data_IF_962780317892
#
_entry.id   IF_962780317892
#
_cell.length_a   1.000
_cell.length_b   1.000
_cell.length_c   1.000
_cell.angle_alpha   90.00
_cell.angle_beta   90.00
_cell.angle_gamma   90.00
#
_symmetry.space_group_name_H-M   'P 1'
#
loop_
_entity.id
_entity.type
_entity.pdbx_description
1 polymer ?
#
# COMPACT_ATOMS: atom_id res chain seq x y z
N UNK A 1 15.21 -20.40 -9.11
CA UNK A 1 14.91 -19.69 -10.38
C UNK A 1 16.49 -19.55 -10.48
N UNK A 2 16.69 -19.21 -11.57
CA UNK A 2 18.02 -18.36 -12.52
C UNK A 2 17.14 -17.81 -13.41
N UNK A 3 17.30 -16.15 -13.43
CA UNK A 3 16.69 -15.21 -14.14
C UNK A 3 18.09 -15.31 -15.01
N UNK A 4 17.68 -14.80 -16.41
CA UNK A 4 18.33 -13.98 -17.64
C UNK A 4 19.49 -13.13 -17.01
N UNK A 5 20.25 -12.41 -17.18
CA UNK A 5 20.54 -11.32 -16.98
C UNK A 5 19.89 -9.75 -17.20
N UNK A 6 19.23 -9.71 -18.05
CA UNK A 6 18.35 -8.97 -18.58
C UNK A 6 17.10 -8.81 -17.80
N UNK A 7 16.49 -9.96 -17.40
CA UNK A 7 15.35 -10.63 -16.36
C UNK A 7 15.87 -9.42 -15.43
N UNK A 8 17.26 -9.82 -14.91
CA UNK A 8 17.49 -9.35 -13.22
C UNK A 8 17.40 -8.15 -13.11
N UNK A 9 18.41 -7.40 -14.50
CA UNK A 9 18.13 -5.78 -14.51
C UNK A 9 16.97 -5.30 -14.60
N UNK A 10 15.85 -5.93 -15.00
CA UNK A 10 14.58 -5.27 -15.29
C UNK A 10 14.19 -5.34 -14.23
N UNK A 11 13.82 -6.50 -13.29
CA UNK A 11 13.16 -6.50 -11.94
C UNK A 11 14.30 -5.46 -11.04
N UNK A 12 15.65 -5.16 -11.09
CA UNK A 12 16.16 -4.44 -10.06
C UNK A 12 15.57 -2.90 -10.13
N UNK A 13 15.34 -2.35 -11.87
CA UNK A 13 14.82 -1.35 -12.34
C UNK A 13 13.82 -0.98 -12.13
N UNK A 14 12.33 -1.94 -11.77
CA UNK A 14 11.34 -1.70 -11.34
C UNK A 14 11.38 -1.27 -9.70
N UNK A 15 12.22 -2.66 -9.16
CA UNK A 15 12.47 -2.08 -7.59
C UNK A 15 13.00 -0.76 -7.19
N UNK A 16 13.64 -0.71 -8.02
CA UNK A 16 14.49 1.25 -7.64
C UNK A 16 13.49 2.56 -8.26
N UNK A 17 12.52 2.37 -9.02
CA UNK A 17 12.27 2.87 -10.04
C UNK A 17 10.69 3.59 -10.27
N UNK A 18 10.15 2.00 -10.18
CA UNK A 18 8.52 2.25 -9.80
C UNK A 18 8.27 1.76 -8.85
N UNK A 19 8.77 1.04 -7.63
CA UNK A 19 8.54 0.73 -6.44
C UNK A 19 8.94 1.39 -5.58
N UNK A 20 10.37 2.48 -5.42
CA UNK A 20 10.48 3.15 -5.15
C UNK A 20 11.62 2.57 -3.64
N UNK A 21 12.02 1.30 -4.18
CA UNK A 21 12.68 0.63 -2.34
C UNK A 21 11.45 -0.40 -1.74
N UNK A 22 9.75 -0.50 -2.21
CA UNK A 22 8.67 -0.54 -1.39
C UNK A 22 8.78 -1.84 -0.90
N UNK A 23 9.24 -2.74 -1.91
CA UNK A 23 9.90 -4.16 -1.63
C UNK A 23 11.24 -4.64 -2.44
N UNK A 24 11.40 -5.78 -1.73
CA UNK A 24 12.89 -6.36 -2.00
C UNK A 24 12.96 -7.02 -2.89
N UNK A 25 13.78 -7.89 -4.09
CA UNK A 25 14.02 -8.85 -4.35
C UNK A 25 13.32 -10.08 -4.05
N UNK A 26 13.38 -10.28 -3.26
CA UNK A 26 13.00 -11.28 -2.23
C UNK A 26 11.49 -11.70 -2.37
N UNK A 27 10.87 -10.37 -1.92
CA UNK A 27 9.52 -10.20 -2.04
C UNK A 27 9.08 -10.35 -3.56
N UNK A 28 9.68 -10.46 -4.37
CA UNK A 28 9.62 -10.36 -6.43
C UNK A 28 9.74 -11.75 -5.97
N UNK A 29 10.86 -12.89 -5.69
CA UNK A 29 11.15 -13.94 -5.89
C UNK A 29 10.21 -14.47 -5.03
N UNK A 30 9.51 -15.02 -4.21
CA UNK A 30 8.51 -15.60 -3.22
C UNK A 30 7.46 -15.36 -4.24
N UNK A 31 7.06 -14.14 -4.76
CA UNK A 31 5.79 -14.07 -5.89
C UNK A 31 5.99 -14.78 -6.67
N UNK A 32 6.88 -14.32 -7.55
CA UNK A 32 7.36 -15.62 -8.88
C UNK A 32 7.21 -17.17 -8.59
N UNK A 33 7.66 -17.42 -7.59
CA UNK A 33 7.79 -18.86 -7.48
C UNK A 33 6.40 -19.40 -6.99
N UNK A 34 4.96 -18.33 -7.17
CA UNK A 34 3.93 -18.95 -7.37
C UNK A 34 3.46 -19.74 -8.51
N UNK A 35 4.17 -19.22 -9.60
CA UNK A 35 3.72 -19.31 -11.06
C UNK A 35 4.18 -21.19 -11.45
N UNK A 36 4.07 -21.75 -12.77
CA UNK A 36 4.53 -22.55 -13.27
C UNK A 36 5.44 -21.64 -14.11
N UNK A 37 6.35 -22.23 -14.58
CA UNK A 37 7.51 -22.08 -15.35
C UNK A 37 7.72 -21.35 -16.54
N UNK A 38 6.11 -21.84 -17.28
CA UNK A 38 5.68 -21.48 -18.78
C UNK A 38 5.50 -19.88 -18.63
N UNK A 39 4.55 -19.69 -17.14
CA UNK A 39 3.42 -18.60 -17.25
C UNK A 39 4.82 -17.35 -16.49
N UNK A 40 5.98 -17.58 -16.59
CA UNK A 40 6.90 -16.57 -15.90
C UNK A 40 7.02 -15.08 -16.64
N UNK A 41 7.15 -15.30 -17.94
CA UNK A 41 6.87 -14.17 -19.01
C UNK A 41 5.89 -13.46 -19.03
N UNK A 42 4.70 -13.63 -18.56
CA UNK A 42 3.17 -13.03 -18.00
C UNK A 42 3.17 -12.54 -16.58
N UNK A 43 3.71 -13.28 -15.99
CA UNK A 43 4.21 -12.27 -14.78
C UNK A 43 5.12 -11.44 -14.58
N UNK A 44 5.87 -11.32 -15.35
CA UNK A 44 7.10 -10.17 -15.70
C UNK A 44 6.17 -9.35 -16.37
N UNK A 45 5.67 -9.34 -17.11
CA UNK A 45 4.69 -8.84 -17.65
C UNK A 45 3.83 -7.95 -16.89
N UNK A 46 3.16 -8.53 -15.72
CA UNK A 46 2.35 -7.80 -14.71
C UNK A 46 3.02 -7.17 -14.25
N UNK A 47 4.31 -7.02 -13.55
CA UNK A 47 5.13 -6.69 -12.73
C UNK A 47 5.82 -5.56 -12.96
N UNK A 48 5.80 -5.13 -14.39
CA UNK A 48 6.17 -4.09 -15.02
C UNK A 48 5.08 -2.81 -15.05
N UNK A 49 4.03 -3.75 -15.34
CA UNK A 49 2.65 -3.10 -15.00
C UNK A 49 2.23 -2.41 -13.64
N UNK A 50 2.46 -2.63 -12.98
CA UNK A 50 1.99 -2.43 -11.69
C UNK A 50 2.37 -0.73 -11.31
N UNK A 51 1.20 -0.01 -10.87
CA UNK A 51 1.24 1.24 -10.43
C UNK A 51 1.47 1.14 -8.67
N UNK A 52 2.85 1.47 -8.55
CA UNK A 52 2.78 1.72 -7.35
C UNK A 52 2.53 3.22 -6.86
N UNK A 53 1.56 3.93 -6.26
CA UNK A 53 1.11 5.05 -5.50
C UNK A 53 1.63 5.04 -4.16
N UNK A 54 2.90 5.82 -3.67
CA UNK A 54 3.80 6.25 -2.61
C UNK A 54 2.56 7.29 -1.70
N UNK A 55 2.65 6.97 -0.66
CA UNK A 55 2.05 8.14 0.18
C UNK A 55 2.22 9.74 -0.14
N UNK A 56 2.83 10.19 -0.54
CA UNK A 56 3.37 11.80 -1.35
C UNK A 56 2.24 11.67 -2.46
N UNK A 57 2.00 10.92 -3.45
CA UNK A 57 1.80 10.88 -4.56
C UNK A 57 0.30 10.74 -4.16
N UNK A 58 -0.62 10.08 -3.08
CA UNK A 58 -1.68 10.03 -2.42
C UNK A 58 -2.21 11.07 -2.34
N UNK A 59 -1.34 11.68 -0.92
CA UNK A 59 -1.74 13.28 -0.35
C UNK A 59 -1.89 14.24 -1.82
N UNK A 60 -1.18 13.91 -2.37
CA UNK A 60 -1.14 15.37 -3.59
C UNK A 60 -2.13 15.19 -4.48
N UNK A 61 -2.65 13.72 -4.82
CA UNK A 61 -4.24 13.78 -5.17
C UNK A 61 -4.87 14.13 -4.84
N UNK A 62 -5.57 13.51 -3.53
CA UNK A 62 -6.24 14.24 -2.50
C UNK A 62 -6.47 15.75 -2.35
N UNK A 63 -4.92 16.29 -2.43
CA UNK A 63 -5.04 18.01 -2.33
C UNK A 63 -5.03 18.71 -3.57
N UNK A 64 -5.31 18.17 -4.39
CA UNK A 64 -5.48 18.91 -5.94
C UNK A 64 -7.19 18.14 -6.16
N UNK A 65 -7.50 17.28 -5.42
CA UNK A 65 -9.22 17.19 -5.76
C UNK A 65 -9.95 17.99 -4.94
N UNK A 66 -9.12 18.10 -3.55
CA UNK A 66 -10.00 18.93 -2.72
C UNK A 66 -9.80 20.66 -2.47
N UNK A 67 -8.72 20.85 -3.71
CA UNK A 67 -8.26 22.29 -3.88
C UNK A 67 -9.85 22.72 -5.48
N UNK A 68 -9.94 21.72 -6.04
CA UNK A 68 -10.76 21.95 -7.61
C UNK A 68 -12.24 21.75 -6.86
N UNK A 69 -12.28 20.69 -5.68
CA UNK A 69 -14.08 21.17 -4.33
C UNK A 69 -13.78 22.64 -4.34
N UNK A 70 -12.71 22.63 -3.15
CA UNK A 70 -12.87 24.13 -2.72
C UNK A 70 -13.28 25.44 -3.57
N UNK A 71 -12.73 25.13 -4.97
CA UNK A 71 -12.76 26.20 -5.53
C UNK A 71 -14.43 26.45 -6.38
N UNK A 72 -14.65 25.27 -6.28
CA UNK A 72 -16.19 24.93 -7.24
C UNK A 72 -17.47 24.91 -6.10
N UNK A 73 -17.10 24.71 -5.11
CA UNK A 73 -18.09 24.53 -4.25
C UNK A 73 -17.66 25.94 -2.84
N UNK A 74 -17.37 27.07 -2.87
CA UNK A 74 -16.19 28.18 -2.81
C UNK A 74 -17.45 28.50 -1.77
N UNK A 75 -18.92 29.02 -2.18
CA UNK A 75 -19.38 29.56 -0.96
C UNK A 75 -20.12 28.70 -0.31
N UNK A 76 -19.81 27.27 -0.23
CA UNK A 76 -20.46 26.46 0.80
C UNK A 76 -20.00 25.94 2.04
N UNK A 77 -20.80 25.44 2.93
CA UNK A 77 -20.14 24.43 4.54
C UNK A 77 -19.75 23.51 3.65
N UNK A 78 -18.72 22.44 4.05
CA UNK A 78 -18.19 21.17 3.51
C UNK A 78 -18.34 20.19 4.32
N UNK A 79 -19.06 19.36 4.48
CA UNK A 79 -19.77 17.92 5.20
C UNK A 79 -18.64 16.94 4.64
N UNK A 80 -17.78 16.45 5.46
CA UNK A 80 -16.37 15.44 4.46
C UNK A 80 -16.83 13.94 5.23
N UNK A 81 -17.56 13.05 4.50
CA UNK A 81 -17.77 11.81 4.85
C UNK A 81 -16.57 10.65 3.74
N UNK A 82 -16.55 9.92 5.00
CA UNK A 82 -15.83 8.13 3.88
C UNK A 82 -16.83 7.48 4.06
N UNK A 83 -16.76 6.96 2.34
CA UNK A 83 -17.81 6.14 1.95
C UNK A 83 -17.73 4.67 1.84
N UNK A 84 -18.46 4.10 2.68
CA UNK A 84 -18.51 2.47 3.77
C UNK A 84 -18.98 2.42 4.88
N UNK A 85 -18.48 1.17 5.66
CA UNK A 85 -18.95 0.81 6.97
C UNK A 85 -17.28 1.13 7.37
N UNK A 86 -17.91 1.20 9.01
CA UNK A 86 -16.80 1.23 9.37
C UNK A 86 -15.82 0.34 9.60
N UNK A 87 -14.59 0.45 9.53
CA UNK A 87 -13.37 -0.52 9.39
C UNK A 87 -13.10 -0.64 7.87
N UNK A 88 -13.81 0.18 6.66
CA UNK A 88 -13.28 -0.08 5.20
C UNK A 88 -12.41 1.27 5.03
N UNK A 89 -11.88 0.90 3.34
CA UNK A 89 -10.66 1.92 3.26
C UNK A 89 -11.19 3.66 3.48
N UNK A 90 -12.06 4.02 2.84
CA UNK A 90 -12.85 5.32 3.21
C UNK A 90 -12.78 5.97 4.26
N UNK A 91 -13.28 5.11 5.95
CA UNK A 91 -12.74 5.59 7.02
C UNK A 91 -11.28 6.65 7.44
N UNK A 92 -10.21 5.20 6.85
CA UNK A 92 -8.90 5.64 7.43
C UNK A 92 -8.53 6.51 6.45
N UNK A 93 -9.31 6.97 5.10
CA UNK A 93 -9.26 8.23 3.97
C UNK A 93 -9.15 9.70 4.95
N UNK A 94 -10.09 9.61 5.84
CA UNK A 94 -10.35 10.89 6.55
C UNK A 94 -9.24 11.57 7.50
N UNK A 95 -8.19 10.42 7.73
CA UNK A 95 -7.07 10.73 8.11
C UNK A 95 -5.76 11.56 6.79
N UNK A 96 -5.62 10.93 6.15
CA UNK A 96 -5.59 11.34 5.09
C UNK A 96 -5.50 12.93 4.72
N UNK A 97 -7.07 12.63 4.26
CA UNK A 97 -7.30 14.19 3.93
C UNK A 97 -7.32 15.36 5.42
N UNK A 98 -7.46 14.91 6.35
CA UNK A 98 -6.94 15.87 7.70
C UNK A 98 -5.37 16.41 7.50
N UNK A 99 -4.79 14.79 6.95
CA UNK A 99 -3.22 15.61 6.95
C UNK A 99 -2.53 16.18 5.41
N UNK A 100 -3.68 15.93 4.81
CA UNK A 100 -3.47 17.17 3.31
C UNK A 100 -2.97 18.41 3.50
N UNK A 101 -2.18 18.86 2.37
CA UNK A 101 -1.26 20.40 2.64
C UNK A 101 -2.89 21.11 2.68
N UNK A 102 -4.07 21.31 1.71
CA UNK A 102 -5.04 21.35 1.23
C UNK A 102 -6.10 21.85 2.27
N UNK A 103 -6.08 21.01 3.04
CA UNK A 103 -7.18 21.29 4.27
C UNK A 103 -6.45 21.61 5.28
N UNK A 104 -5.37 21.56 5.65
CA UNK A 104 -4.28 22.27 6.56
C UNK A 104 -4.33 23.94 6.17
N UNK A 105 -4.82 24.51 4.84
CA UNK A 105 -4.73 26.01 5.14
C UNK A 105 -5.40 26.64 5.45
N UNK A 106 -5.22 27.51 6.56
CA UNK A 106 -5.65 29.00 7.01
C UNK A 106 -6.80 29.70 6.05
N UNK A 107 -6.88 29.20 4.72
CA UNK A 107 -7.70 29.98 4.08
C UNK A 107 -8.90 29.03 3.65
N UNK A 108 -8.36 27.77 3.78
CA UNK A 108 -9.46 27.17 3.53
C UNK A 108 -10.62 26.78 5.11
N UNK A 109 -9.72 26.61 5.99
CA UNK A 109 -10.01 26.68 7.36
C UNK A 109 -10.69 27.32 8.19
N UNK A 110 -11.06 28.70 7.36
CA UNK A 110 -12.40 29.80 7.98
C UNK A 110 -13.64 29.37 7.33
N UNK A 111 -13.91 28.70 6.32
CA UNK A 111 -14.95 27.59 5.96
C UNK A 111 -14.94 26.63 6.80
N UNK A 112 -16.41 27.07 7.15
CA UNK A 112 -17.02 25.68 8.56
C UNK A 112 -16.64 24.08 7.67
N UNK A 113 -15.54 24.15 8.19
CA UNK A 113 -15.76 22.42 7.47
C UNK A 113 -15.58 21.45 8.21
N UNK A 114 -16.59 20.49 7.99
CA UNK A 114 -17.13 19.54 9.27
C UNK A 114 -16.63 17.99 9.00
N UNK A 115 -15.69 17.84 9.54
CA UNK A 115 -15.27 16.09 9.63
C UNK A 115 -16.11 15.85 10.55
N UNK A 116 -17.27 14.62 10.33
CA UNK A 116 -17.83 13.72 11.24
C UNK A 116 -17.79 12.45 10.79
N UNK A 117 -17.68 11.85 11.54
CA UNK A 117 -18.22 10.11 11.22
C UNK A 117 -20.29 10.36 10.90
N UNK A 118 -20.64 8.78 10.25
CA UNK A 118 -22.10 9.07 10.01
C UNK A 118 -22.78 9.34 11.29
N UNK A 119 -22.79 9.08 12.62
CA UNK A 119 -23.27 9.28 13.22
C UNK A 119 -23.11 10.63 13.68
N UNK A 120 -22.20 11.16 13.77
CA UNK A 120 -21.89 12.49 14.28
C UNK A 120 -22.71 13.49 13.26
N UNK A 121 -22.70 13.36 12.09
CA UNK A 121 -23.10 14.12 11.03
C UNK A 121 -24.75 14.88 11.36
N UNK A 122 -25.51 13.76 11.22
CA UNK A 122 -27.17 14.24 11.52
C UNK A 122 -27.30 15.46 12.85
N UNK A 123 -26.16 15.04 13.93
CA UNK A 123 -26.87 16.01 15.28
C UNK A 123 -25.74 17.18 14.80
N UNK A 124 -24.94 17.33 14.05
CA UNK A 124 -24.05 18.24 13.44
C UNK A 124 -25.26 18.94 12.45
N UNK A 125 -25.56 18.38 11.27
CA UNK A 125 -26.86 19.23 10.41
C UNK A 125 -28.11 19.94 11.30
N UNK A 126 -28.40 19.23 12.56
CA UNK A 126 -29.26 19.60 12.91
C UNK A 126 -28.93 21.26 13.91
N UNK A 127 -27.80 20.78 14.57
CA UNK A 127 -26.95 22.03 15.43
C UNK A 127 -26.70 23.26 14.65
N UNK A 128 -26.78 23.48 13.17
CA UNK A 128 -26.31 24.07 12.62
C UNK A 128 -26.79 25.65 11.75
N UNK A 129 -27.95 25.34 11.96
CA UNK A 129 -29.21 26.08 11.26
C UNK A 129 -28.72 26.00 9.92
N UNK A 130 -28.57 25.03 9.33
CA UNK A 130 -28.03 24.97 7.82
C UNK A 130 -29.62 25.49 7.21
N UNK A 131 -29.53 26.49 6.61
CA UNK A 131 -30.01 27.22 5.27
C UNK A 131 -30.35 26.03 4.11
N UNK A 132 -31.52 25.44 4.05
CA UNK A 132 -31.43 23.84 3.46
C UNK A 132 -30.88 23.49 2.21
N UNK A 133 -30.41 24.44 1.49
CA UNK A 133 -29.62 24.19 0.34
C UNK A 133 -28.38 25.10 0.39
N UNK A 134 -27.61 25.51 1.57
CA UNK A 134 -26.17 26.03 1.74
C UNK A 134 -25.10 25.60 2.11
N UNK A 135 -24.91 23.73 1.90
CA UNK A 135 -23.69 23.03 2.25
C UNK A 135 -23.28 22.03 0.89
N UNK A 136 -22.25 21.34 1.05
CA UNK A 136 -21.67 20.20 -0.23
C UNK A 136 -21.47 18.92 0.67
N UNK A 137 -21.80 18.01 0.66
CA UNK A 137 -21.40 16.78 0.96
C UNK A 137 -20.51 16.20 0.48
N UNK A 138 -19.21 16.58 0.72
CA UNK A 138 -17.86 15.37 -0.12
C UNK A 138 -17.67 14.49 0.29
N UNK A 139 -18.19 13.30 -0.34
CA UNK A 139 -17.51 12.11 -0.21
C UNK A 139 -16.09 11.72 -0.60
N UNK A 140 -15.81 10.63 0.18
CA UNK A 140 -14.16 10.27 0.48
C UNK A 140 -13.72 9.01 0.16
N UNK A 141 -13.16 8.37 -0.90
CA UNK A 141 -12.76 6.48 -1.00
C UNK A 141 -11.43 6.83 -1.63
N UNK A 142 -10.85 5.81 -1.31
CA UNK A 142 -9.57 5.52 -2.13
C UNK A 142 -9.26 5.13 -3.71
N UNK A 143 -10.42 4.30 -3.85
CA UNK A 143 -10.93 3.77 -4.86
C UNK A 143 -12.15 3.36 -5.70
N UNK A 144 -12.82 4.51 -6.73
CA UNK A 144 -13.89 4.03 -7.38
C UNK A 144 -13.69 2.83 -8.15
N UNK A 145 -14.39 1.87 -8.15
CA UNK A 145 -14.51 0.61 -8.94
C UNK A 145 -15.11 1.01 -10.08
N UNK A 146 -16.81 0.20 -9.98
CA UNK A 146 -18.30 0.30 -11.29
C UNK A 146 -18.56 1.44 -10.60
N UNK A 147 -18.61 2.23 -9.36
CA UNK A 147 -19.22 3.73 -8.70
C UNK A 147 -20.35 2.67 -8.32
N UNK A 148 -20.61 1.15 -7.76
CA UNK A 148 -21.99 0.43 -7.49
C UNK A 148 -22.04 0.99 -5.75
N UNK A 149 -20.89 1.62 -5.36
CA UNK A 149 -21.19 1.52 -3.60
C UNK A 149 -21.36 2.61 -3.53
N UNK A 150 -21.18 3.80 -4.34
CA UNK A 150 -21.40 5.39 -4.55
C UNK A 150 -23.19 5.20 -4.68
N UNK A 151 -23.51 4.64 -6.08
CA UNK A 151 -25.08 4.50 -6.45
C UNK A 151 -26.09 3.87 -5.45
N UNK A 152 -25.34 3.25 -4.94
CA UNK A 152 -26.02 2.32 -3.41
C UNK A 152 -26.06 3.60 -2.54
N UNK A 153 -25.07 4.36 -2.33
CA UNK A 153 -25.49 5.24 -1.25
C UNK A 153 -26.10 6.57 -1.41
N UNK A 154 -25.94 6.91 -2.91
CA UNK A 154 -26.34 7.93 -3.40
C UNK A 154 -28.68 7.40 -3.39
N UNK A 155 -28.79 6.66 -3.71
CA UNK A 155 -29.88 5.16 -3.57
C UNK A 155 -30.72 5.39 -2.25
N UNK A 156 -29.58 5.56 -1.71
CA UNK A 156 -30.40 4.96 -0.20
C UNK A 156 -29.92 3.51 0.53
N UNK A 157 -29.47 2.26 -0.46
CA UNK A 157 -29.91 0.88 -0.34
C UNK A 157 -28.37 0.67 0.23
N UNK A 158 -27.89 1.58 1.06
CA UNK A 158 -26.65 1.25 1.85
C UNK A 158 -27.14 1.25 3.23
N UNK A 159 -26.05 1.16 4.77
CA UNK A 159 -26.51 1.31 5.51
C UNK A 159 -26.21 2.57 6.24
N UNK A 160 -25.84 3.82 5.37
CA UNK A 160 -26.22 5.13 5.10
C UNK A 160 -27.14 5.26 4.88
N UNK A 161 -28.65 4.65 4.88
CA UNK A 161 -29.39 5.16 4.68
C UNK A 161 -30.24 5.71 5.50
N UNK A 162 -29.91 5.96 6.35
CA UNK A 162 -30.34 7.01 7.83
C UNK A 162 -30.10 8.55 7.22
N UNK A 163 -28.85 8.68 6.70
CA UNK A 163 -28.76 10.21 6.25
C UNK A 163 -29.72 10.69 5.49
N UNK A 164 -29.44 9.78 3.84
CA UNK A 164 -30.06 9.95 2.76
C UNK A 164 -31.73 10.35 3.23
N UNK A 165 -32.12 9.31 3.67
CA UNK A 165 -33.25 9.33 4.37
C UNK A 165 -34.02 10.86 5.49
N UNK A 166 -32.93 11.18 6.37
CA UNK A 166 -33.02 12.40 7.00
C UNK A 166 -33.01 13.68 5.55
N UNK A 167 -32.24 13.61 4.65
CA UNK A 167 -31.99 14.72 3.74
C UNK A 167 -33.46 14.86 3.32
N UNK A 168 -34.17 13.54 3.20
CA UNK A 168 -34.89 13.38 2.08
C UNK A 168 -36.53 13.92 2.86
N UNK A 169 -36.43 13.31 4.39
CA UNK A 169 -37.09 13.90 5.28
C UNK A 169 -37.59 15.51 5.38
N UNK A 170 -36.35 15.86 5.64
CA UNK A 170 -35.97 17.45 5.98
C UNK A 170 -36.33 18.13 4.35
N UNK A 171 -36.40 17.66 3.81
CA UNK A 171 -36.66 18.21 2.33
C UNK A 171 -34.70 19.02 1.92
N UNK A 172 -34.04 18.78 2.55
CA UNK A 172 -32.62 18.99 2.28
C UNK A 172 -32.00 18.33 1.09
N UNK A 173 -31.51 19.52 -0.11
CA UNK A 173 -30.51 19.05 -1.42
C UNK A 173 -29.50 19.63 -0.92
N UNK A 174 -28.60 18.62 -0.53
CA UNK A 174 -27.04 19.51 -0.54
C UNK A 174 -26.08 19.10 -2.03
N UNK A 175 -25.44 19.96 -1.98
CA UNK A 175 -24.50 19.49 -3.21
C UNK A 175 -23.67 18.10 -3.29
N UNK A 176 -23.44 17.35 -4.19
CA UNK A 176 -22.56 16.17 -4.02
C UNK A 176 -21.42 16.14 -4.52
N UNK A 177 -20.23 15.84 -4.07
CA UNK A 177 -18.99 15.87 -4.38
C UNK A 177 -18.56 14.71 -3.59
N UNK A 178 -17.61 14.10 -4.91
CA UNK A 178 -16.93 12.60 -4.71
C UNK A 178 -15.45 12.89 -4.73
N UNK A 179 -14.42 12.88 -3.86
CA UNK A 179 -12.87 12.90 -3.97
C UNK A 179 -12.41 11.21 -3.59
N UNK A 180 -11.51 10.59 -5.35
CA UNK A 180 -11.25 9.59 -4.50
C UNK A 180 -9.94 9.47 -5.47
N UNK A 181 -8.67 8.84 -4.68
CA UNK A 181 -7.48 9.18 -5.47
C UNK A 181 -7.76 8.43 -6.88
N UNK A 182 -8.24 6.90 -6.93
CA UNK A 182 -8.58 6.73 -8.25
C UNK A 182 -10.16 6.33 -8.95
N UNK A 183 -9.99 6.62 -10.05
CA UNK A 183 -11.69 6.28 -10.18
C UNK A 183 -11.42 5.43 -11.34
N UNK A 184 -11.98 4.17 -11.67
CA UNK A 184 -11.98 3.98 -13.03
C UNK A 184 -12.86 4.37 -13.85
N UNK A 185 -12.65 4.02 -15.39
CA UNK A 185 -13.12 4.91 -16.51
C UNK A 185 -14.89 4.29 -16.43
N UNK A 186 -15.10 3.42 -16.48
CA UNK A 186 -16.48 2.57 -16.46
C UNK A 186 -17.22 3.46 -15.07
N UNK A 187 -16.38 3.17 -14.27
CA UNK A 187 -17.20 3.94 -12.60
C UNK A 187 -17.41 5.39 -12.97
N UNK A 188 -16.62 6.27 -13.09
CA UNK A 188 -16.25 7.96 -13.85
C UNK A 188 -17.84 7.99 -14.82
N UNK A 189 -17.90 7.26 -16.23
CA UNK A 189 -18.96 6.88 -17.04
C UNK A 189 -20.00 7.08 -16.16
N UNK A 190 -20.47 5.93 -15.76
CA UNK A 190 -21.83 5.36 -14.87
C UNK A 190 -21.60 6.10 -14.25
N UNK A 191 -20.93 7.38 -12.96
CA UNK A 191 -21.40 8.15 -12.46
C UNK A 191 -21.80 9.27 -12.89
N UNK A 192 -21.44 9.54 -14.04
CA UNK A 192 -21.44 10.81 -15.19
C UNK A 192 -23.19 10.72 -15.41
N UNK A 193 -23.04 9.48 -15.85
CA UNK A 193 -24.30 9.23 -16.82
C UNK A 193 -25.82 9.33 -15.94
N UNK A 194 -25.31 8.67 -14.33
CA UNK A 194 -26.55 8.69 -13.64
C UNK A 194 -26.75 9.84 -12.54
N UNK A 195 -25.54 10.53 -11.92
CA UNK A 195 -25.65 11.08 -11.36
C UNK A 195 -25.21 12.73 -11.64
N UNK A 196 -25.40 13.46 -12.88
CA UNK A 196 -24.53 14.04 -13.82
C UNK A 196 -24.31 15.30 -12.87
N UNK A 197 -25.06 15.59 -11.71
CA UNK A 197 -24.63 16.56 -11.15
C UNK A 197 -24.11 16.69 -10.03
N UNK A 198 -23.00 15.32 -9.28
CA UNK A 198 -22.17 15.20 -8.98
C UNK A 198 -21.08 15.25 -9.25
N UNK A 199 -19.86 16.00 -8.80
CA UNK A 199 -18.60 16.23 -8.89
C UNK A 199 -17.62 15.16 -8.23
N UNK A 200 -16.82 15.05 -9.98
CA UNK A 200 -16.00 13.51 -9.70
C UNK A 200 -14.85 13.97 -9.51
N UNK A 201 -14.04 14.15 -9.12
CA UNK A 201 -12.33 14.56 -8.49
C UNK A 201 -11.35 13.07 -7.87
N UNK A 202 -10.58 12.99 -8.99
CA UNK A 202 -9.99 12.04 -9.11
C UNK A 202 -8.81 11.41 -9.96
N UNK A 203 -7.66 10.97 -10.06
CA UNK A 203 -7.31 10.18 -11.30
C UNK A 203 -7.91 9.22 -12.26
N UNK A 204 -8.30 9.09 -13.43
CA UNK A 204 -8.79 8.60 -13.79
C UNK A 204 -8.39 7.43 -14.49
N UNK A 205 -8.54 5.77 -14.50
CA UNK A 205 -7.79 4.99 -15.12
C UNK A 205 -8.33 3.98 -15.89
N UNK A 206 -7.77 3.61 -16.79
CA UNK A 206 -8.74 2.38 -17.70
C UNK A 206 -8.49 0.74 -17.33
N UNK A 207 -9.21 -0.06 -17.19
CA UNK A 207 -8.97 -1.60 -16.73
C UNK A 207 -7.50 -1.65 -18.22
N UNK A 208 -6.73 -2.12 -16.74
CA UNK A 208 -5.57 -3.28 -17.18
C UNK A 208 -5.80 -3.76 -18.82
N UNK A 209 -6.50 -4.60 -19.45
CA UNK A 209 -6.47 -5.10 -20.94
C UNK A 209 -7.87 -4.42 -21.17
N UNK A 210 -8.51 -3.67 -21.06
CA UNK A 210 -9.61 -2.99 -22.24
C UNK A 210 -7.97 -2.16 -22.91
N UNK A 211 -8.77 -1.82 -24.04
CA UNK A 211 -8.38 -0.94 -25.43
C UNK A 211 -7.79 0.35 -25.07
N UNK A 212 -7.24 1.17 -26.05
CA UNK A 212 -5.65 0.58 -25.40
C UNK A 212 -5.61 0.20 -24.54
N UNK A 213 -4.38 -1.31 -23.95
CA UNK A 213 -4.38 -2.17 -23.02
C UNK A 213 -2.75 -1.50 -22.76
N UNK A 214 -2.46 -1.60 -21.13
CA UNK A 214 -1.15 -1.47 -20.95
C UNK A 214 0.16 -2.47 -21.48
N UNK A 215 -0.47 -3.47 -21.95
CA UNK A 215 0.33 -4.53 -22.50
C UNK A 215 0.11 -4.75 -24.17
N UNK A 216 -0.36 -2.85 -24.44
CA UNK A 216 -0.10 -3.25 -25.56
C UNK A 216 -1.72 -3.81 -26.49
N UNK A 217 -1.31 -4.16 -28.11
CA UNK A 217 -2.32 -4.66 -28.68
C UNK A 217 -2.82 -6.26 -28.30
N UNK A 218 -4.28 -6.74 -29.06
CA UNK A 218 -4.87 -8.00 -28.58
C UNK A 218 -4.09 -8.97 -28.42
N UNK A 219 -3.02 -9.63 -29.13
CA UNK A 219 -2.18 -10.66 -29.43
C UNK A 219 -1.35 -10.65 -28.09
N UNK A 220 -1.02 -9.48 -27.29
CA UNK A 220 0.15 -9.08 -26.13
C UNK A 220 -0.86 -9.56 -25.05
N UNK A 221 -1.85 -9.21 -24.98
CA UNK A 221 -3.14 -8.26 -23.69
C UNK A 221 -3.62 -9.95 -23.68
N UNK A 222 -4.10 -10.85 -24.31
CA UNK A 222 -4.83 -11.70 -23.91
C UNK A 222 -4.08 -12.87 -23.43
N UNK A 223 -2.92 -13.35 -23.24
CA UNK A 223 -1.97 -13.60 -22.47
C UNK A 223 -1.73 -13.68 -21.75
N UNK A 224 -1.20 -12.76 -21.11
CA UNK A 224 -1.88 -12.05 -19.72
C UNK A 224 -2.72 -11.94 -19.32
N UNK A 225 -3.94 -11.34 -19.82
CA UNK A 225 -5.81 -11.65 -19.29
C UNK A 225 -5.82 -13.22 -18.84
N UNK A 226 -5.72 -13.91 -19.81
CA UNK A 226 -5.80 -15.35 -19.36
C UNK A 226 -4.96 -16.18 -18.30
N UNK A 227 -3.90 -15.50 -18.71
CA UNK A 227 -2.76 -16.15 -17.45
C UNK A 227 -3.18 -15.31 -16.02
N UNK A 228 -3.69 -14.08 -15.89
CA UNK A 228 -4.31 -13.51 -14.59
C UNK A 228 -5.55 -14.13 -14.21
N UNK A 229 -6.04 -14.81 -14.93
CA UNK A 229 -7.33 -15.11 -14.85
C UNK A 229 -7.60 -16.64 -14.48
N UNK A 230 -6.35 -17.70 -14.77
CA UNK A 230 -5.96 -18.67 -14.67
C UNK A 230 -5.84 -18.90 -13.04
N UNK A 231 -4.60 -18.00 -13.12
CA UNK A 231 -4.25 -17.71 -11.10
C UNK A 231 -5.37 -17.23 -10.13
N UNK A 232 -5.80 -15.91 -10.67
CA UNK A 232 -6.44 -14.70 -9.86
C UNK A 232 -8.28 -15.68 -9.95
N UNK A 233 -8.56 -16.91 -10.29
CA UNK A 233 -9.89 -17.58 -10.09
C UNK A 233 -9.32 -18.63 -8.88
N UNK A 234 -8.40 -19.16 -8.29
CA UNK A 234 -8.09 -19.62 -7.47
C UNK A 234 -7.41 -18.91 -6.16
N UNK A 235 -7.73 -17.44 -6.17
CA UNK A 235 -7.28 -16.79 -4.90
C UNK A 235 -8.58 -15.93 -4.66
N UNK A 236 -10.15 -16.07 -4.96
CA UNK A 236 -11.21 -15.50 -5.13
C UNK A 236 -11.68 -16.70 -4.80
N UNK A 237 -13.36 -15.90 -3.74
CA UNK A 237 -14.41 -17.12 -3.22
C UNK A 237 -15.13 -17.27 -4.87
N UNK A 238 -15.38 -15.98 -5.94
CA UNK A 238 -16.56 -15.94 -6.72
C UNK A 238 -15.38 -15.48 -8.03
N UNK A 239 -15.41 -16.03 -8.74
CA UNK A 239 -14.75 -16.76 -9.93
C UNK A 239 -14.78 -14.99 -11.26
N UNK A 240 -16.12 -14.25 -10.73
CA UNK A 240 -16.42 -12.78 -11.28
C UNK A 240 -15.00 -11.73 -10.84
N UNK A 241 -14.55 -12.18 -9.67
CA UNK A 241 -13.07 -11.14 -9.19
C UNK A 241 -11.74 -11.61 -9.72
N UNK A 242 -12.01 -12.70 -10.55
CA UNK A 242 -10.66 -13.47 -10.62
C UNK A 242 -9.68 -12.06 -11.40
N UNK A 243 -10.39 -11.01 -11.93
CA UNK A 243 -9.60 -10.03 -12.35
C UNK A 243 -9.98 -8.73 -11.48
N UNK A 244 -9.99 -9.14 -10.39
CA UNK A 244 -10.05 -7.92 -9.43
C UNK A 244 -11.73 -7.77 -9.07
N UNK A 245 -12.27 -7.15 -7.85
CA UNK A 245 -13.19 -6.94 -7.61
C UNK A 245 -14.46 -6.26 -8.58
N UNK A 246 -15.55 -7.02 -9.33
CA UNK A 246 -16.46 -6.38 -9.99
C UNK A 246 -15.14 -6.72 -11.36
N UNK A 247 -14.58 -7.74 -11.86
CA UNK A 247 -13.77 -7.49 -12.93
C UNK A 247 -13.44 -5.64 -13.09
N UNK A 248 -12.89 -5.09 -12.10
CA UNK A 248 -12.18 -4.36 -12.47
C UNK A 248 -10.47 -4.03 -13.11
N UNK A 249 -10.01 -4.63 -12.88
CA UNK A 249 -8.93 -4.98 -14.28
C UNK A 249 -7.86 -4.31 -13.56
N UNK A 250 -8.12 -3.56 -12.58
CA UNK A 250 -7.03 -2.69 -11.42
C UNK A 250 -5.20 -3.47 -11.70
N UNK A 251 -4.15 -2.47 -11.71
CA UNK A 251 -2.97 -2.62 -11.37
C UNK A 251 -2.53 -1.80 -10.56
N UNK A 252 -3.12 -1.16 -9.76
CA UNK A 252 -2.97 0.35 -8.93
C UNK A 252 -2.27 -0.60 -7.20
N UNK A 253 -1.49 -0.44 -6.91
CA UNK A 253 -0.84 -0.70 -5.31
C UNK A 253 -1.06 0.85 -4.44
N UNK A 254 -1.47 0.75 -3.31
CA UNK A 254 -1.40 2.22 -2.85
C UNK A 254 -0.35 1.89 -1.54
N UNK A 255 0.57 2.43 -1.04
CA UNK A 255 2.08 2.09 -0.25
C UNK A 255 1.07 1.81 1.20
N UNK A 256 -0.06 2.23 1.33
CA UNK A 256 -1.09 1.91 2.89
C UNK A 256 -1.65 0.45 2.94
N UNK A 257 -2.11 0.41 1.22
CA UNK A 257 -2.72 -1.19 1.26
C UNK A 257 -2.83 -1.56 -0.56
N UNK A 258 -3.57 -2.14 -0.69
CA UNK A 258 -4.04 -2.89 -2.22
C UNK A 258 -5.18 -3.27 -2.58
N UNK A 259 -5.75 -1.95 -3.34
CA UNK A 259 -7.27 -2.26 -3.84
C UNK A 259 -7.76 -3.93 -4.10
N UNK A 260 -9.23 -4.38 -3.75
CA UNK A 260 -9.67 -5.23 -4.08
C UNK A 260 -9.82 -5.54 -5.67
N UNK A 261 -10.21 -4.38 -6.02
CA UNK A 261 -10.23 -3.98 -7.68
C UNK A 261 -8.51 -4.19 -8.06
N UNK A 262 -7.54 -4.15 -7.68
CA UNK A 262 -6.33 -5.15 -8.00
C UNK A 262 -6.48 -6.23 -8.17
N UNK A 263 -5.63 -7.00 -9.46
CA UNK A 263 -5.44 -8.30 -9.79
C UNK A 263 -4.81 -9.00 -8.32
N UNK A 264 -6.11 -10.28 -8.26
CA UNK A 264 -6.14 -10.65 -6.97
C UNK A 264 -4.30 -11.54 -6.76
N UNK A 265 -3.69 -12.14 -7.86
CA UNK A 265 -2.39 -12.52 -7.76
C UNK A 265 -1.38 -11.77 -7.49
N UNK A 266 -2.02 -10.21 -7.03
CA UNK A 266 -0.84 -9.37 -6.61
C UNK A 266 -1.08 -9.13 -4.98
N UNK A 267 -2.28 -9.68 -4.25
CA UNK A 267 -2.17 -8.86 -2.96
C UNK A 267 -2.98 -10.28 -2.17
N UNK A 268 -3.25 -10.81 -2.93
CA UNK A 268 -4.26 -12.04 -1.94
C UNK A 268 -3.44 -12.97 -1.16
N UNK A 269 -3.67 -13.57 0.05
CA UNK A 269 -2.72 -14.60 0.28
C UNK A 269 -3.26 -15.87 0.76
N UNK A 270 -4.38 -15.85 -0.29
CA UNK A 270 -5.22 -17.30 0.32
C UNK A 270 -4.41 -18.49 -0.48
N UNK A 271 -4.71 -19.86 -0.46
CA UNK A 271 -4.49 -20.48 -0.82
C UNK A 271 -3.03 -21.02 -0.87
N UNK A 272 -2.60 -20.79 0.09
CA UNK A 272 -0.70 -20.35 0.36
C UNK A 272 -0.03 -19.78 -0.33
N UNK A 273 -0.68 -18.56 -1.45
CA UNK A 273 -0.41 -17.83 -2.29
C UNK A 273 0.94 -16.31 -1.40
N UNK A 274 1.95 -16.04 -2.45
CA UNK A 274 2.46 -15.52 -1.47
C UNK A 274 2.29 -13.77 -2.69
N UNK A 275 1.67 -13.05 -1.42
CA UNK A 275 1.34 -11.84 -2.28
C UNK A 275 2.29 -10.92 -2.54
N UNK A 276 2.84 -10.34 -3.77
CA UNK A 276 3.59 -9.18 -3.90
C UNK A 276 3.25 -7.72 -2.98
N UNK A 277 2.23 -7.72 -2.96
CA UNK A 277 1.63 -6.68 -1.90
C UNK A 277 0.21 -7.02 -0.84
N UNK A 278 0.81 -7.23 0.18
CA UNK A 278 -0.84 -7.61 0.81
C UNK A 278 -1.50 -7.10 0.90
N UNK A 279 -2.88 -6.72 1.24
CA UNK A 279 -3.99 -6.05 1.27
C UNK A 279 -4.15 -6.28 2.99
N UNK A 280 -4.34 -7.57 3.55
CA UNK A 280 -5.14 -7.73 4.97
C UNK A 280 -3.31 -7.69 5.80
N UNK A 281 -3.88 -6.66 7.11
CA UNK A 281 -2.71 -6.41 8.30
C UNK A 281 -2.07 -7.93 8.96
N UNK A 282 -3.06 -9.00 8.86
CA UNK A 282 -2.58 -9.99 9.11
C UNK A 282 -1.55 -10.92 8.29
N UNK A 283 -1.42 -10.21 6.99
CA UNK A 283 -0.20 -10.75 5.97
C UNK A 283 0.83 -9.91 6.70
N UNK A 284 0.90 -8.11 6.97
CA UNK A 284 2.19 -7.68 6.98
C UNK A 284 3.02 -8.37 7.98
N UNK A 285 1.61 -9.12 9.24
CA UNK A 285 2.93 -9.82 10.29
C UNK A 285 3.81 -11.08 10.11
N UNK A 286 3.39 -11.54 8.85
CA UNK A 286 4.46 -12.56 8.01
C UNK A 286 5.26 -11.75 7.65
N UNK A 287 5.48 -10.72 6.76
CA UNK A 287 6.11 -9.51 6.14
C UNK A 287 6.91 -8.91 7.69
N UNK A 288 6.74 -8.67 9.16
CA UNK A 288 7.06 -8.43 10.22
C UNK A 288 8.09 -9.60 10.68
N UNK A 289 7.73 -10.91 10.59
CA UNK A 289 8.56 -12.21 10.91
C UNK A 289 9.73 -12.07 9.99
N UNK A 290 10.32 -11.55 8.24
CA UNK A 290 10.73 -11.73 7.53
C UNK A 290 11.76 -10.05 7.66
N UNK A 291 11.14 -8.90 7.93
CA UNK A 291 11.76 -7.63 8.35
C UNK A 291 12.27 -8.43 9.48
N UNK A 292 11.51 -8.58 10.26
CA UNK A 292 12.58 -9.28 11.75
C UNK A 292 13.78 -9.86 11.97
N UNK A 293 13.69 -11.31 10.84
CA UNK A 293 15.03 -12.07 10.28
C UNK A 293 15.65 -11.15 9.79
N UNK A 294 15.69 -10.19 9.30
CA UNK A 294 16.30 -9.56 8.11
C UNK A 294 17.03 -8.34 9.31
N UNK A 295 16.69 -7.87 10.00
CA UNK A 295 16.90 -7.08 11.33
C UNK A 295 17.80 -7.64 12.07
N UNK A 296 17.39 -8.61 12.84
CA UNK A 296 18.19 -9.80 13.66
C UNK A 296 19.65 -10.10 12.69
N UNK A 297 19.71 -10.23 11.12
CA UNK A 297 20.57 -10.70 11.04
C UNK A 297 21.59 -9.07 10.70
N UNK A 298 21.11 -8.59 10.61
CA UNK A 298 21.91 -7.18 10.24
C UNK A 298 22.53 -6.76 11.45
N UNK A 299 21.58 -6.70 12.33
CA UNK A 299 22.35 -6.72 13.81
C UNK A 299 23.77 -7.36 14.02
N UNK A 300 23.45 -8.87 13.75
CA UNK A 300 24.42 -9.92 13.97
C UNK A 300 25.75 -9.67 13.22
N UNK A 301 25.57 -8.69 12.77
CA UNK A 301 26.59 -8.55 11.39
C UNK A 301 27.43 -7.14 12.31
N UNK A 302 26.57 -6.47 12.52
CA UNK A 302 26.67 -5.21 12.99
C UNK A 302 27.39 -5.08 14.51
N UNK A 303 27.18 -5.63 15.58
CA UNK A 303 27.47 -5.67 16.65
C UNK A 303 28.80 -5.30 17.07
N UNK A 304 29.67 -6.11 16.13
CA UNK A 304 30.94 -5.78 16.46
C UNK A 304 32.08 -4.95 15.39
N UNK A 305 31.42 -4.27 14.74
CA UNK A 305 31.67 -2.99 13.97
C UNK A 305 31.26 -1.97 13.63
N UNK A 306 29.62 -1.66 14.55
CA UNK A 306 29.75 -0.08 14.45
C UNK A 306 29.46 0.24 16.15
N UNK A 307 30.14 1.16 16.33
CA UNK A 307 30.15 1.80 17.59
C UNK A 307 28.96 2.83 17.21
N UNK A 308 27.87 2.60 17.95
CA UNK A 308 26.95 3.72 17.64
C UNK A 308 26.51 4.30 19.29
N UNK A 309 27.26 5.03 20.10
CA UNK A 309 26.60 6.09 21.15
C UNK A 309 25.08 6.24 21.47
N UNK A 310 25.41 5.44 22.54
CA UNK A 310 23.83 5.28 23.26
C UNK A 310 22.84 4.05 22.41
N UNK A 311 23.59 3.02 21.57
CA UNK A 311 22.80 2.61 21.19
C UNK A 311 23.72 0.80 21.51
N UNK A 312 23.19 0.30 22.94
CA UNK A 312 24.33 -0.41 23.37
C UNK A 312 24.17 -1.83 22.87
N UNK A 313 25.02 -1.76 21.27
CA UNK A 313 25.27 -3.04 20.35
C UNK A 313 26.33 -4.37 21.15
N UNK A 314 27.53 -3.79 21.82
CA UNK A 314 27.78 -4.47 22.75
C UNK A 314 27.97 -5.80 23.77
N UNK A 315 26.95 -5.23 24.44
CA UNK A 315 26.01 -5.95 25.52
C UNK A 315 24.83 -6.62 25.51
N UNK A 316 23.70 -5.31 24.73
CA UNK A 316 22.39 -5.83 24.43
C UNK A 316 22.13 -5.77 22.98
N UNK A 317 22.53 -6.46 22.18
CA UNK A 317 22.60 -6.23 20.36
C UNK A 317 21.46 -6.24 19.83
N UNK A 318 20.76 -7.15 20.83
CA UNK A 318 19.42 -8.06 20.34
C UNK A 318 18.45 -7.29 20.82
N UNK A 319 18.26 -6.48 21.47
CA UNK A 319 17.28 -6.32 22.95
C UNK A 319 16.27 -5.55 21.68
N UNK A 320 14.93 -6.08 22.29
CA UNK A 320 13.81 -5.38 21.36
C UNK A 320 14.00 -4.19 20.88
N UNK A 321 14.34 -2.99 21.92
CA UNK A 321 14.21 -1.37 21.46
C UNK A 321 15.96 -1.49 20.43
N UNK A 322 17.11 -1.80 20.44
CA UNK A 322 17.96 -2.11 19.35
C UNK A 322 17.29 -2.62 18.05
N UNK A 323 16.78 -3.78 18.08
CA UNK A 323 15.63 -4.13 16.86
C UNK A 323 14.44 -3.24 16.42
N UNK A 324 13.87 -2.83 16.97
CA UNK A 324 12.85 -1.52 16.40
C UNK A 324 13.64 -0.48 16.23
N UNK A 325 14.98 0.12 16.88
CA UNK A 325 15.39 1.64 16.06
C UNK A 325 15.85 1.06 15.15
N UNK A 326 16.87 0.22 14.45
CA UNK A 326 17.27 -0.72 13.01
C UNK A 326 16.44 -0.67 12.38
N UNK A 327 15.29 -1.45 12.55
CA UNK A 327 14.26 -1.34 11.56
C UNK A 327 13.46 0.07 11.53
N UNK A 328 13.01 0.98 12.41
CA UNK A 328 12.54 2.22 11.80
C UNK A 328 13.55 3.05 11.06
N UNK A 329 15.18 2.87 11.19
CA UNK A 329 15.71 3.63 10.57
C UNK A 329 16.26 3.11 8.94
N UNK A 330 15.68 1.83 9.19
CA UNK A 330 15.84 1.00 7.49
C UNK A 330 14.58 1.15 6.84
N UNK A 331 13.82 1.83 7.24
CA UNK A 331 12.10 1.60 6.74
C UNK A 331 11.61 3.70 6.56
N UNK A 332 12.55 4.26 7.27
CA UNK A 332 13.09 5.61 7.00
C UNK A 332 13.60 6.18 5.86
N UNK A 333 14.77 4.87 5.88
CA UNK A 333 15.57 5.80 4.55
C UNK A 333 15.20 4.95 3.35
N UNK A 334 14.19 3.95 3.55
CA UNK A 334 13.00 3.40 2.42
C UNK A 334 12.25 4.64 2.08
N UNK A 335 12.32 5.67 2.82
CA UNK A 335 10.66 6.76 2.76
C UNK A 335 9.70 6.71 2.84
N UNK A 336 9.83 5.28 3.71
CA UNK A 336 8.59 5.06 4.53
C UNK A 336 7.92 6.14 5.39
N UNK A 337 6.19 5.99 4.95
CA UNK A 337 5.58 6.92 6.22
C UNK A 337 5.47 6.40 7.32
N UNK A 338 5.50 7.30 8.12
CA UNK A 338 5.02 6.72 9.93
C UNK A 338 4.09 5.69 9.83
N UNK A 339 2.88 5.99 9.10
CA UNK A 339 1.60 4.57 8.87
C UNK A 339 2.26 3.77 8.84
N UNK A 340 3.09 3.34 7.78
CA UNK A 340 3.00 1.94 7.08
C UNK A 340 4.65 1.60 8.18
N UNK A 341 5.43 2.47 8.36
CA UNK A 341 6.27 1.69 10.15
C UNK A 341 5.51 1.53 10.74
N UNK A 342 4.99 2.13 11.26
CA UNK A 342 4.13 1.12 12.26
C UNK A 342 3.35 -0.02 12.22
N UNK A 343 2.58 -0.14 11.21
CA UNK A 343 2.06 -1.64 10.51
C UNK A 343 3.35 -2.30 10.74
N UNK A 344 4.29 -2.03 9.48
CA UNK A 344 4.93 -3.26 9.59
C UNK A 344 5.84 -4.01 10.86
N UNK A 345 6.18 -2.76 11.86
CA UNK A 345 6.51 -3.24 13.12
C UNK A 345 5.47 -3.57 14.05
N UNK A 346 4.45 -3.47 13.56
CA UNK A 346 2.98 -3.90 14.16
C UNK A 346 3.28 -2.82 15.95
N UNK A 347 3.47 -1.95 15.82
CA UNK A 347 3.55 -1.35 17.07
C UNK A 347 2.87 -0.16 16.83
N UNK A 348 2.27 0.82 18.21
CA UNK A 348 1.65 1.81 18.25
C UNK A 348 2.17 3.39 17.71
N UNK A 349 1.24 4.68 17.27
CA UNK A 349 1.45 5.46 16.80
C UNK A 349 2.87 6.20 18.44
N UNK A 350 2.10 5.83 19.26
CA UNK A 350 2.95 6.62 20.41
C UNK A 350 4.10 5.96 20.41
N UNK A 351 4.69 4.58 20.82
CA UNK A 351 5.91 3.50 20.59
C UNK A 351 6.85 4.22 19.35
N UNK A 352 6.60 4.39 18.08
CA UNK A 352 6.70 4.64 16.83
C UNK A 352 7.18 6.61 17.21
N UNK A 353 6.56 7.21 17.98
CA UNK A 353 7.21 8.86 18.62
C UNK A 353 8.12 8.45 19.47
N UNK A 354 8.37 7.61 20.44
CA UNK A 354 9.29 7.23 21.50
C UNK A 354 9.98 7.35 20.87
N UNK A 355 10.52 6.22 20.08
CA UNK A 355 11.22 5.58 19.01
C UNK A 355 12.24 6.53 18.44
N UNK A 356 11.56 7.39 17.89
CA UNK A 356 11.84 8.65 16.98
C UNK A 356 12.38 9.71 17.60
N UNK A 357 12.02 10.26 19.00
CA UNK A 357 13.11 10.94 19.75
C UNK A 357 13.74 9.61 20.18
N UNK A 358 13.89 9.07 20.76
CA UNK A 358 15.61 8.27 21.02
C UNK A 358 16.59 8.48 19.88
N UNK A 359 15.90 8.14 18.47
CA UNK A 359 16.96 8.45 17.64
C UNK A 359 17.22 9.69 17.33
N UNK A 360 16.36 10.72 17.87
CA UNK A 360 16.88 12.02 17.44
C UNK A 360 18.21 12.72 19.01
N UNK A 361 18.03 11.86 20.22
CA UNK A 361 18.79 12.38 21.46
C UNK A 361 19.97 11.71 20.48
N UNK A 362 20.10 10.24 20.15
CA UNK A 362 21.34 9.44 19.27
C UNK A 362 21.78 10.23 17.80
N UNK A 363 21.11 11.70 17.27
CA UNK A 363 21.85 12.00 16.85
C UNK A 363 21.85 11.35 14.93
N UNK A 364 21.06 9.95 15.29
CA UNK A 364 20.47 9.35 13.90
C UNK A 364 19.41 9.73 13.42
N UNK A 365 18.65 10.62 14.05
CA UNK A 365 17.45 11.20 13.20
C UNK A 365 17.69 13.03 13.65
N UNK A 366 17.24 13.36 12.88
CA UNK A 366 16.67 15.50 12.69
C UNK A 366 15.67 15.09 13.75
N UNK A 367 16.25 16.88 14.15
CA UNK A 367 14.96 17.43 15.19
C UNK A 367 13.23 17.45 13.95
N UNK A 368 13.36 17.23 12.82
CA UNK A 368 11.94 16.97 12.01
C UNK A 368 11.74 15.17 11.84
N UNK A 369 12.21 14.50 12.50
CA UNK A 369 11.73 13.10 12.83
C UNK A 369 12.44 12.87 10.91
N UNK A 370 13.15 13.00 10.59
CA UNK A 370 13.66 12.34 9.33
C UNK A 370 14.73 12.00 9.75
N UNK A 371 15.52 10.67 8.95
CA UNK A 371 17.29 10.25 9.03
C UNK A 371 18.08 11.23 8.61
N UNK A 372 18.99 11.51 9.73
CA UNK A 372 20.00 12.14 9.71
C UNK A 372 21.48 11.85 8.83
N UNK A 373 22.13 12.71 8.13
CA UNK A 373 23.27 12.02 7.64
C UNK A 373 24.03 11.30 7.97
N UNK A 374 24.06 11.23 9.24
CA UNK A 374 24.94 10.36 10.16
C UNK A 374 23.60 8.36 10.06
N UNK A 375 22.65 8.89 10.42
CA UNK A 375 21.70 7.77 10.00
C UNK A 375 21.95 7.28 8.82
N UNK A 376 22.00 7.71 7.59
CA UNK A 376 21.96 7.43 6.01
C UNK A 376 23.38 6.74 6.14
N UNK A 377 24.27 6.96 6.87
CA UNK A 377 25.78 6.57 6.26
C UNK A 377 25.64 4.91 6.97
N UNK A 378 25.01 4.76 8.41
CA UNK A 378 25.06 3.77 9.13
C UNK A 378 24.39 2.95 8.33
N UNK A 379 22.95 3.30 8.14
CA UNK A 379 22.21 1.82 6.95
C UNK A 379 23.07 1.55 5.50
N UNK A 380 23.78 2.52 5.38
CA UNK A 380 24.23 2.40 3.87
C UNK A 380 25.36 1.57 4.43
N UNK A 381 25.94 1.51 5.31
CA UNK A 381 27.62 0.20 5.41
C UNK A 381 26.93 -0.53 5.83
N UNK A 382 25.57 -0.95 6.44
CA UNK A 382 25.15 -1.85 7.30
C UNK A 382 24.78 -2.67 5.66
N UNK A 383 23.81 -2.21 4.76
CA UNK A 383 23.76 -2.80 3.51
C UNK A 383 24.86 -3.41 2.37
N UNK A 384 25.66 -2.13 2.66
CA UNK A 384 27.29 -2.93 1.35
C UNK A 384 27.80 -4.03 2.39
N UNK A 385 27.95 -4.11 3.71
CA UNK A 385 28.42 -5.38 4.35
C UNK A 385 26.91 -6.65 4.22
N UNK A 386 26.31 -6.22 4.31
CA UNK A 386 25.36 -7.69 4.02
C UNK A 386 25.11 -8.19 2.62
N UNK A 387 25.01 -6.94 1.47
CA UNK A 387 25.29 -7.36 0.50
C UNK A 387 26.21 -8.28 -0.39
N UNK A 388 27.94 -7.69 -0.06
CA UNK A 388 29.35 -8.18 0.49
C UNK A 388 29.32 -9.80 1.13
N UNK A 389 28.87 -9.48 1.82
CA UNK A 389 28.65 -11.13 2.77
C UNK A 389 28.05 -12.27 2.12
N UNK A 390 26.80 -11.92 1.43
CA UNK A 390 25.91 -12.55 0.49
C UNK A 390 26.77 -12.75 -0.97
N UNK A 391 27.45 -11.60 -1.31
CA UNK A 391 28.32 -12.32 -2.77
C UNK A 391 29.53 -13.28 -2.00
N UNK A 392 30.11 -13.17 -0.88
CA UNK A 392 31.25 -14.32 -0.75
C UNK A 392 30.72 -15.66 -0.47
N UNK A 393 29.49 -15.55 0.09
CA UNK A 393 28.70 -16.17 0.42
C UNK A 393 28.29 -17.65 -0.91
N UNK A 394 27.60 -16.79 -1.94
CA UNK A 394 27.71 -17.84 -3.20
C UNK A 394 28.50 -17.78 -4.25
N UNK A 395 29.63 -16.95 -4.10
CA UNK A 395 30.92 -17.31 -4.77
C UNK A 395 31.65 -18.75 -4.03
N UNK A 396 31.40 -18.85 -2.90
CA UNK A 396 31.58 -19.75 -2.15
C UNK A 396 30.61 -21.18 -2.22
N UNK A 397 29.85 -21.33 -2.94
CA UNK A 397 29.14 -22.40 -3.19
C UNK A 397 29.39 -22.88 -4.78
N UNK A 398 30.72 -23.09 -4.51
CA UNK A 398 31.30 -24.06 -5.40
C UNK A 398 31.14 -25.68 -4.94
N UNK A 399 30.18 -26.29 -5.02
CA UNK A 399 29.84 -27.54 -4.01
C UNK A 399 30.45 -28.48 -5.33
N UNK A 400 31.55 -28.72 -5.36
CA UNK A 400 32.31 -29.79 -5.99
C UNK A 400 31.85 -31.11 -5.19
N UNK A 401 30.93 -31.73 -5.77
CA UNK A 401 31.01 -33.17 -4.59
C UNK A 401 32.04 -33.75 -4.28
N UNK A 402 32.15 -33.82 -2.78
CA UNK A 402 33.01 -34.54 -2.06
C UNK A 402 32.46 -36.04 -2.47
N UNK A 403 33.31 -36.70 -3.07
CA UNK A 403 32.98 -38.25 -2.90
C UNK A 403 33.22 -38.37 -1.41
N UNK A 404 32.39 -38.71 -0.60
CA UNK A 404 32.46 -39.26 0.50
C UNK A 404 32.49 -40.85 0.05
N UNK A 405 33.16 -41.15 -0.30
CA UNK A 405 33.43 -42.89 -0.76
C UNK A 405 33.55 -43.40 1.10
N UNK A 406 32.43 -43.99 1.17
CA UNK A 406 31.88 -44.55 2.79
C UNK A 406 32.55 -45.65 2.31
N UNK A 407 33.56 -46.29 3.04
CA UNK A 407 34.17 -47.69 3.46
C UNK A 407 33.69 -47.82 4.47
N UNK A 408 32.73 -49.21 4.19
CA UNK A 408 32.19 -49.47 5.62
C UNK A 408 33.49 -50.36 6.33
N UNK A 409 32.85 -50.25 7.88
CA UNK A 409 34.26 -50.36 8.98
C UNK A 409 34.34 -52.05 8.97
N UNK A 410 33.29 -52.68 8.37
CA UNK A 410 33.46 -54.25 8.66
C UNK A 410 32.75 -54.56 7.69
N UNK A 411 33.60 -55.17 6.91
CA UNK A 411 32.65 -56.42 5.47
C UNK A 411 32.44 -57.82 6.45
N UNK A 412 31.45 -58.07 6.88
CA UNK A 412 31.09 -59.26 7.69
C UNK A 412 31.04 -60.18 6.89
N UNK A 413 32.60 -61.31 7.15
CA UNK A 413 32.85 -62.37 7.03
C UNK A 413 32.49 -63.41 8.41
N UNK A 414 31.87 -64.90 7.93
CA UNK A 414 31.54 -65.49 8.82
C UNK A 414 30.29 -65.57 9.58
N UNK A 415 28.94 -66.61 8.86
CA UNK A 415 29.42 -68.09 9.06
C UNK A 415 27.68 -68.43 8.06
#
# INVERSE_FOLDING_TARGET
MKFSESDQFLIDSILVNRFYGSISIYHVLNWLDNFDKEDLPEALKVLENIEYLPLGRVLDIYSDGLSKVFKQYSNKIVIVLGIGKYGKSGSSMLYFINKSPTFSDKRYRRKKHLIGRKEEIIPLIQDLTIVKDDFLLLLVDDFVGTGNSVGEFLSGNTTQSGLIQFLADNQLKPNLAIVSIIINEEGFEMLQYSYPNVGLFGEVRKKAFSQPSVFGYRPNTLPVREFCYKYGAKLVTEKKNALGYENSQSLVVFEHTTPNNTLPIIWSSRCNWTPLFPRFYSDFVKNHNELKKEILYWVSISKNKFEIPGLNLSSTPFSKRNLEMFAVMKLLKAKRSDYVICQWLNISTSRFETLLTELVDLKLCTSHKKLSSNGVAIVNEIEKFVYLKNKKSADSVSISPKKIVYLPKTFGDKT
#
